data_IF_779953520769
#
_entry.id   IF_779953520769
#
_cell.length_a   1.000
_cell.length_b   1.000
_cell.length_c   1.000
_cell.angle_alpha   90.00
_cell.angle_beta   90.00
_cell.angle_gamma   90.00
#
_symmetry.space_group_name_H-M   'P 1'
#
loop_
_entity.id
_entity.type
_entity.pdbx_description
1 polymer ?
#
# COMPACT_ATOMS: atom_id res chain seq x y z
N UNK A 1 4.64 85.19 -14.13
CA UNK A 1 3.79 84.09 -13.54
C UNK A 1 4.07 82.85 -13.84
N UNK A 2 4.06 81.72 -12.97
CA UNK A 2 4.82 80.55 -13.01
C UNK A 2 4.19 79.51 -13.94
N UNK A 3 5.21 78.73 -13.93
CA UNK A 3 5.31 77.32 -14.35
C UNK A 3 4.17 76.69 -14.43
N UNK A 4 4.29 75.38 -15.28
CA UNK A 4 3.48 74.21 -15.08
C UNK A 4 3.20 72.80 -15.91
N UNK A 5 4.95 72.65 -16.83
CA UNK A 5 3.94 71.50 -17.80
C UNK A 5 4.04 70.78 -16.57
N UNK A 6 3.05 69.99 -16.98
CA UNK A 6 2.95 68.36 -16.30
C UNK A 6 3.15 67.34 -17.28
N UNK A 7 4.31 66.85 -17.36
CA UNK A 7 4.60 65.44 -18.03
C UNK A 7 3.48 64.41 -17.28
N UNK A 8 3.00 63.59 -18.01
CA UNK A 8 2.17 62.86 -17.59
C UNK A 8 2.81 61.48 -18.10
N UNK A 9 3.86 60.92 -17.51
CA UNK A 9 4.40 59.64 -17.99
C UNK A 9 3.70 58.43 -17.47
N UNK A 10 2.86 57.86 -18.62
CA UNK A 10 1.93 56.52 -18.82
C UNK A 10 3.28 55.58 -18.40
N UNK A 11 3.64 55.30 -17.11
CA UNK A 11 4.18 54.25 -16.38
C UNK A 11 3.52 52.65 -17.16
N UNK A 12 3.29 52.39 -18.34
CA UNK A 12 3.20 50.82 -18.92
C UNK A 12 3.88 49.83 -17.21
N UNK A 13 3.08 49.12 -16.98
CA UNK A 13 3.11 48.15 -16.45
C UNK A 13 3.14 47.17 -17.03
N UNK A 14 4.14 46.81 -17.91
CA UNK A 14 5.15 45.03 -18.22
C UNK A 14 4.70 44.18 -17.22
N UNK A 15 3.55 43.77 -16.74
CA UNK A 15 3.42 42.29 -16.13
C UNK A 15 4.13 41.89 -17.03
N UNK A 16 5.60 40.97 -16.15
CA UNK A 16 6.27 39.84 -16.82
C UNK A 16 4.92 38.70 -16.03
N UNK A 17 3.56 38.04 -17.12
CA UNK A 17 3.35 36.56 -17.10
C UNK A 17 4.63 36.02 -17.51
N UNK A 18 5.46 35.40 -16.32
CA UNK A 18 5.85 34.12 -16.64
C UNK A 18 5.03 33.17 -16.98
N UNK A 19 5.10 33.08 -17.98
CA UNK A 19 4.67 32.28 -19.02
C UNK A 19 5.64 30.98 -18.57
N UNK A 20 5.20 30.22 -17.50
CA UNK A 20 6.10 29.03 -17.13
C UNK A 20 5.90 27.73 -18.32
N UNK A 21 6.21 27.42 -19.21
CA UNK A 21 6.45 27.06 -20.21
C UNK A 21 6.17 25.21 -19.46
N UNK A 22 5.31 24.75 -19.67
CA UNK A 22 5.85 22.83 -19.15
C UNK A 22 6.51 22.50 -20.18
N UNK A 23 7.68 22.15 -19.45
CA UNK A 23 8.93 20.91 -20.46
C UNK A 23 8.01 19.92 -20.33
N UNK A 24 8.05 19.16 -21.98
CA UNK A 24 7.43 17.86 -21.96
C UNK A 24 8.63 17.22 -22.28
N UNK A 25 9.47 16.43 -21.96
CA UNK A 25 9.99 15.47 -22.49
C UNK A 25 9.29 14.29 -23.79
N UNK A 26 9.78 15.12 -24.73
CA UNK A 26 9.53 14.07 -25.85
C UNK A 26 9.15 12.74 -26.26
N UNK A 27 11.19 11.89 -25.82
CA UNK A 27 11.33 10.64 -25.38
C UNK A 27 10.53 9.76 -24.23
N UNK A 28 10.05 11.15 -23.30
CA UNK A 28 9.03 9.78 -22.41
C UNK A 28 8.16 10.88 -21.61
N UNK A 29 6.88 10.84 -22.25
CA UNK A 29 6.04 11.58 -21.23
C UNK A 29 5.92 11.23 -19.84
N UNK A 30 6.44 10.22 -19.49
CA UNK A 30 6.31 9.91 -17.74
C UNK A 30 7.17 11.17 -17.27
N UNK A 31 7.89 11.72 -17.68
CA UNK A 31 8.61 12.39 -17.01
C UNK A 31 8.17 14.11 -16.98
N UNK A 32 8.08 14.33 -15.91
CA UNK A 32 7.29 15.64 -15.86
C UNK A 32 6.62 15.60 -13.85
N UNK A 33 6.01 16.37 -13.73
CA UNK A 33 5.51 16.97 -12.40
C UNK A 33 3.56 16.41 -12.55
N UNK A 34 2.97 15.62 -11.73
CA UNK A 34 1.99 15.14 -11.90
C UNK A 34 1.11 15.71 -10.44
N UNK A 35 -0.16 16.43 -10.67
CA UNK A 35 -0.75 16.67 -9.64
C UNK A 35 -1.77 16.47 -9.73
N UNK A 36 -2.76 17.48 -8.52
CA UNK A 36 -4.57 17.27 -9.06
C UNK A 36 -5.16 16.02 -9.08
N UNK A 37 -4.77 14.61 -8.20
CA UNK A 37 -5.05 13.10 -8.31
C UNK A 37 -6.72 13.34 -7.95
N UNK A 38 -7.36 12.89 -9.25
CA UNK A 38 -8.62 12.07 -8.83
C UNK A 38 -8.95 10.90 -9.04
N UNK A 39 -9.56 10.36 -8.55
CA UNK A 39 -10.10 8.70 -8.12
C UNK A 39 -11.23 8.32 -8.48
N UNK A 40 -11.61 7.52 -9.46
CA UNK A 40 -12.39 7.07 -10.47
C UNK A 40 -12.16 5.57 -10.16
N UNK A 41 -13.50 4.51 -9.28
CA UNK A 41 -13.41 3.54 -8.97
C UNK A 41 -12.09 3.04 -8.95
N UNK A 42 -10.92 2.06 -9.81
CA UNK A 42 -9.46 1.54 -9.57
C UNK A 42 -8.63 2.30 -10.37
N UNK A 43 -8.89 3.22 -11.01
CA UNK A 43 -8.21 4.30 -11.76
C UNK A 43 -7.76 5.64 -11.09
N UNK A 44 -6.60 6.63 -11.35
CA UNK A 44 -5.96 7.50 -10.43
C UNK A 44 -5.87 7.89 -12.03
N UNK A 45 -6.63 9.77 -11.89
CA UNK A 45 -5.42 10.28 -13.00
C UNK A 45 -5.33 11.66 -12.21
N UNK A 46 -4.12 11.74 -13.28
CA UNK A 46 -2.64 13.03 -12.61
C UNK A 46 -2.95 14.00 -13.61
N UNK A 47 -3.10 15.36 -13.24
CA UNK A 47 -2.68 16.45 -14.49
C UNK A 47 -1.24 17.03 -14.47
N UNK A 48 -0.96 17.37 -15.65
CA UNK A 48 0.72 17.68 -15.08
C UNK A 48 1.04 18.99 -14.96
N UNK A 49 1.49 19.28 -14.09
CA UNK A 49 1.89 20.88 -13.91
C UNK A 49 3.06 20.70 -14.29
N UNK A 50 4.07 22.40 -13.81
CA UNK A 50 5.33 22.74 -14.02
C UNK A 50 6.08 22.32 -12.90
N UNK A 51 5.38 22.25 -11.90
CA UNK A 51 5.83 21.75 -10.46
C UNK A 51 4.98 21.49 -9.51
N UNK A 52 5.40 20.46 -8.36
CA UNK A 52 4.64 19.90 -7.43
C UNK A 52 3.78 20.89 -6.37
N UNK A 53 2.87 21.38 -6.36
CA UNK A 53 2.29 21.94 -4.92
C UNK A 53 3.13 21.83 -3.86
N UNK A 54 3.11 22.49 -3.21
CA UNK A 54 3.66 22.80 -1.86
C UNK A 54 2.39 21.92 -0.34
N UNK A 55 1.20 22.56 -0.91
CA UNK A 55 -0.05 22.09 -0.28
C UNK A 55 -0.75 21.41 -0.67
N UNK A 56 -0.58 20.56 -1.69
CA UNK A 56 -1.23 19.86 -1.84
C UNK A 56 -0.79 18.31 -2.42
N UNK A 57 -0.96 16.54 -2.69
CA UNK A 57 -0.14 15.58 -2.91
C UNK A 57 0.11 15.71 -4.40
N UNK A 58 1.21 15.20 -4.76
CA UNK A 58 1.45 14.98 -6.47
C UNK A 58 2.76 13.95 -6.38
N UNK A 59 3.36 13.84 -7.35
CA UNK A 59 4.36 12.64 -8.13
C UNK A 59 5.09 13.37 -9.20
N UNK A 60 6.01 13.03 -8.65
CA UNK A 60 7.31 13.85 -9.91
C UNK A 60 8.27 12.49 -10.67
N UNK A 61 8.04 12.03 -11.92
CA UNK A 61 8.81 11.37 -12.32
C UNK A 61 9.97 11.87 -13.24
N UNK A 62 11.34 11.95 -12.78
CA UNK A 62 12.49 12.90 -13.09
C UNK A 62 12.98 11.38 -13.83
N UNK A 63 14.17 11.85 -14.73
CA UNK A 63 15.41 11.43 -15.06
C UNK A 63 16.15 10.67 -14.25
N UNK A 64 17.23 9.79 -15.31
CA UNK A 64 17.77 9.16 -13.86
C UNK A 64 17.26 7.92 -12.81
N UNK A 65 15.69 7.61 -12.90
CA UNK A 65 14.94 6.78 -12.32
C UNK A 65 14.88 7.69 -10.78
N UNK A 66 14.71 8.86 -10.97
CA UNK A 66 14.28 9.38 -9.30
C UNK A 66 12.78 9.36 -9.48
N UNK A 67 12.25 9.09 -8.29
CA UNK A 67 10.84 9.27 -7.87
C UNK A 67 10.49 10.09 -6.92
N UNK A 68 9.66 11.17 -7.14
CA UNK A 68 9.09 11.78 -5.54
C UNK A 68 7.63 12.07 -5.63
N UNK A 69 7.28 11.47 -4.25
CA UNK A 69 5.91 11.15 -4.38
C UNK A 69 5.53 12.48 -2.72
N UNK A 70 5.19 13.56 -2.90
CA UNK A 70 4.61 14.59 -2.17
C UNK A 70 3.09 14.37 -1.39
N UNK A 71 3.27 13.99 -0.37
CA UNK A 71 1.88 13.12 0.91
C UNK A 71 1.81 13.86 1.65
N UNK A 72 0.94 14.13 2.91
CA UNK A 72 0.89 14.90 3.99
C UNK A 72 0.69 13.12 4.88
N UNK A 73 0.63 12.11 4.52
CA UNK A 73 0.43 10.44 4.98
C UNK A 73 -1.27 10.29 5.08
N UNK A 74 -1.17 9.17 5.95
CA UNK A 74 -2.79 8.57 6.37
C UNK A 74 -3.37 9.22 7.50
N UNK A 75 -2.66 10.10 8.54
CA UNK A 75 -3.33 10.48 9.80
C UNK A 75 -3.06 12.12 10.08
N UNK A 76 -3.60 13.05 9.46
CA UNK A 76 -3.39 14.33 10.05
C UNK A 76 -4.70 15.29 9.88
N UNK A 77 -4.64 15.80 11.06
CA UNK A 77 -5.73 16.88 11.58
C UNK A 77 -5.41 18.12 11.14
N UNK A 78 -6.12 18.92 10.19
CA UNK A 78 -5.86 19.98 9.38
C UNK A 78 -4.90 21.24 10.61
N UNK A 79 -4.12 21.90 10.20
CA UNK A 79 -3.77 22.06 8.84
C UNK A 79 -2.84 21.05 8.45
N UNK A 80 -2.69 20.66 7.29
CA UNK A 80 -1.75 19.25 6.87
C UNK A 80 -0.49 19.73 6.26
N UNK A 81 0.35 19.02 7.13
CA UNK A 81 1.66 19.34 6.69
C UNK A 81 2.28 18.44 5.14
N UNK A 82 2.99 18.43 4.28
CA UNK A 82 3.28 18.35 3.22
C UNK A 82 4.38 18.11 3.30
N UNK A 83 5.40 16.79 2.73
CA UNK A 83 6.58 15.97 2.70
C UNK A 83 6.86 15.20 0.96
N UNK A 84 7.96 15.09 1.26
CA UNK A 84 8.44 14.49 -0.35
C UNK A 84 9.24 12.92 0.09
N UNK A 85 8.60 12.12 0.34
CA UNK A 85 9.16 10.55 -0.49
C UNK A 85 10.16 10.64 -1.32
N UNK A 86 11.42 10.40 -1.14
CA UNK A 86 11.88 9.69 -2.16
C UNK A 86 11.99 8.42 -2.52
N UNK A 87 12.13 7.96 -4.15
CA UNK A 87 12.27 6.78 -4.25
C UNK A 87 12.70 6.93 -6.02
N UNK A 88 12.63 5.63 -6.56
CA UNK A 88 13.11 4.98 -7.36
C UNK A 88 11.79 4.51 -8.67
N UNK A 89 11.69 4.73 -9.83
CA UNK A 89 11.55 4.77 -10.82
C UNK A 89 11.44 3.67 -11.69
N UNK A 90 11.15 2.77 -12.77
CA UNK A 90 11.18 2.30 -13.60
C UNK A 90 10.16 1.88 -14.60
N UNK A 91 10.00 1.72 -16.00
CA UNK A 91 9.04 1.19 -16.89
C UNK A 91 9.02 0.15 -17.55
N UNK A 92 8.05 -0.51 -17.76
CA UNK A 92 8.71 -1.65 -18.53
C UNK A 92 6.88 -2.21 -19.53
N UNK A 93 6.59 -1.57 -20.34
CA UNK A 93 5.87 -1.39 -21.41
C UNK A 93 4.93 -0.37 -21.04
N UNK A 94 3.66 -0.91 -20.17
CA UNK A 94 2.50 -0.29 -19.54
C UNK A 94 2.92 -0.15 -17.92
N UNK A 95 3.41 -0.84 -17.62
CA UNK A 95 3.71 -1.02 -16.09
C UNK A 95 5.26 -0.20 -15.41
N UNK A 96 4.76 0.83 -14.50
CA UNK A 96 5.41 1.81 -13.69
C UNK A 96 5.86 1.14 -12.35
N UNK A 97 6.81 0.66 -11.80
CA UNK A 97 7.08 -0.22 -10.44
C UNK A 97 8.11 1.20 -9.79
N UNK A 98 7.34 1.40 -8.91
CA UNK A 98 7.75 2.53 -8.18
C UNK A 98 8.34 1.92 -6.52
N UNK A 99 9.77 2.49 -6.04
CA UNK A 99 9.60 1.93 -5.04
C UNK A 99 10.34 2.54 -4.13
N UNK A 100 9.67 3.13 -2.67
CA UNK A 100 9.79 4.21 -2.30
C UNK A 100 10.92 3.89 -1.05
N UNK A 101 11.41 4.98 -0.23
CA UNK A 101 12.85 4.57 0.90
C UNK A 101 11.93 4.67 1.82
N UNK A 102 10.68 5.34 2.34
CA UNK A 102 9.91 5.12 3.12
C UNK A 102 8.64 4.09 3.24
N UNK A 103 8.11 3.37 3.98
CA UNK A 103 7.10 2.46 4.11
C UNK A 103 5.50 3.35 3.39
N UNK A 104 4.34 2.72 2.52
CA UNK A 104 4.62 1.28 1.97
C UNK A 104 5.75 1.46 1.08
N UNK A 105 6.70 0.09 1.08
CA UNK A 105 7.82 0.65 0.15
C UNK A 105 7.76 0.63 -1.00
N UNK A 106 7.11 -0.14 -1.41
CA UNK A 106 7.25 -0.77 -3.12
C UNK A 106 5.32 -0.47 -3.74
N UNK A 107 5.21 -0.06 -5.04
CA UNK A 107 4.25 -0.45 -5.60
C UNK A 107 4.25 -0.25 -7.28
N UNK A 108 3.23 -0.88 -7.78
CA UNK A 108 3.39 -0.69 -9.10
C UNK A 108 1.76 0.04 -10.03
N UNK A 109 1.67 0.25 -11.21
CA UNK A 109 1.17 1.15 -11.79
C UNK A 109 1.03 0.95 -12.69
N UNK A 110 -0.43 0.68 -13.78
CA UNK A 110 -0.53 -0.15 -15.40
C UNK A 110 -1.10 1.64 -15.76
N UNK A 111 -0.29 1.72 -16.61
CA UNK A 111 -0.76 3.66 -17.13
C UNK A 111 -1.54 2.62 -18.06
N UNK A 112 -2.97 3.08 -18.26
CA UNK A 112 -4.32 3.19 -18.90
C UNK A 112 -4.51 3.98 -20.12
N UNK A 113 -3.46 5.79 -19.75
CA UNK A 113 -3.42 6.39 -20.87
C UNK A 113 -2.38 7.21 -20.43
N UNK A 114 -1.74 7.69 -21.67
CA UNK A 114 -0.73 8.75 -21.21
C UNK A 114 -0.26 9.77 -22.80
N UNK A 115 -0.62 11.33 -22.35
CA UNK A 115 -0.47 12.09 -23.05
C UNK A 115 0.37 13.74 -22.53
N UNK A 116 0.03 14.35 -23.20
CA UNK A 116 0.92 16.07 -22.70
C UNK A 116 0.43 16.41 -21.92
N UNK A 117 -0.95 15.95 -21.11
CA UNK A 117 -1.59 16.61 -20.12
C UNK A 117 -2.15 15.72 -19.04
N UNK A 118 -2.52 14.67 -18.95
CA UNK A 118 -2.82 13.69 -18.26
C UNK A 118 -2.20 12.06 -18.31
N UNK A 119 -1.86 11.71 -17.05
CA UNK A 119 -1.70 10.20 -16.59
C UNK A 119 -2.56 9.42 -16.15
N UNK A 120 -3.09 8.54 -16.51
CA UNK A 120 -3.75 7.62 -15.96
C UNK A 120 -3.63 6.77 -15.85
N UNK A 121 -3.26 6.14 -14.36
CA UNK A 121 -2.91 4.88 -13.83
C UNK A 121 -4.19 4.35 -13.29
N UNK A 122 -3.55 2.90 -12.98
CA UNK A 122 -4.38 1.49 -12.00
C UNK A 122 -3.47 1.20 -11.31
N UNK A 123 -4.07 0.98 -10.12
CA UNK A 123 -3.13 -0.45 -9.26
C UNK A 123 -3.05 -1.52 -9.59
N UNK A 124 -1.55 -1.60 -9.58
CA UNK A 124 -1.68 -3.58 -10.43
C UNK A 124 -0.92 -4.07 -9.37
N UNK A 125 -1.34 -5.37 -8.87
CA UNK A 125 -0.52 -6.26 -7.64
C UNK A 125 0.53 -6.94 -8.47
N UNK A 126 1.61 -6.87 -7.62
CA UNK A 126 2.79 -7.94 -8.19
C UNK A 126 2.17 -9.06 -7.72
N UNK A 127 3.11 -10.27 -8.26
CA UNK A 127 2.66 -11.55 -8.20
C UNK A 127 2.79 -11.91 -6.78
N UNK A 128 3.55 -11.29 -6.30
CA UNK A 128 3.48 -11.70 -4.68
C UNK A 128 2.48 -11.40 -3.99
N UNK A 129 2.19 -9.88 -3.94
CA UNK A 129 1.05 -9.34 -3.50
C UNK A 129 -0.35 -10.38 -3.81
N UNK A 130 -0.20 -10.61 -5.18
CA UNK A 130 -1.53 -11.72 -5.31
C UNK A 130 -1.50 -13.04 -4.50
N UNK A 131 -0.08 -13.99 -4.50
CA UNK A 131 -0.17 -14.91 -3.60
C UNK A 131 -0.44 -14.61 -1.72
N UNK A 132 0.28 -13.40 -1.64
CA UNK A 132 0.23 -12.79 -0.83
C UNK A 132 -1.64 -13.10 0.22
N UNK A 133 -2.24 -12.07 -0.94
CA UNK A 133 -3.70 -12.37 -0.63
C UNK A 133 -4.61 -13.55 -0.54
N UNK A 134 -3.95 -14.62 -1.63
CA UNK A 134 -4.38 -16.16 -1.89
C UNK A 134 -4.00 -16.68 -0.56
N UNK A 135 -3.02 -16.48 0.28
CA UNK A 135 -2.81 -17.07 1.67
C UNK A 135 -3.52 -16.14 2.62
N UNK A 136 -3.81 -15.23 2.53
CA UNK A 136 -5.00 -14.71 3.57
C UNK A 136 -6.28 -15.06 3.39
N UNK A 137 -6.21 -15.13 2.15
CA UNK A 137 -7.97 -15.78 2.29
C UNK A 137 -8.09 -17.40 2.36
N UNK A 138 -7.10 -18.25 2.76
CA UNK A 138 -6.98 -19.53 3.30
C UNK A 138 -7.27 -19.05 4.56
N UNK A 139 -6.19 -18.11 5.07
CA UNK A 139 -6.56 -17.70 6.71
C UNK A 139 -7.96 -17.34 7.27
N UNK A 140 -8.49 -16.43 6.40
CA UNK A 140 -9.41 -16.26 6.97
C UNK A 140 -10.78 -17.14 6.91
N UNK A 141 -10.81 -18.14 5.83
CA UNK A 141 -11.14 -18.96 6.11
C UNK A 141 -11.11 -19.86 7.16
N UNK A 142 -10.22 -20.03 7.39
CA UNK A 142 -9.40 -21.04 9.33
C UNK A 142 -10.18 -20.04 10.29
N UNK A 143 -9.41 -18.72 10.34
CA UNK A 143 -10.17 -17.66 11.14
C UNK A 143 -11.61 -17.76 11.54
N UNK A 144 -12.36 -17.91 10.39
CA UNK A 144 -14.02 -17.40 10.74
C UNK A 144 -14.39 -18.90 11.02
N UNK A 145 -13.93 -19.87 10.71
CA UNK A 145 -14.62 -21.25 11.03
C UNK A 145 -14.26 -20.81 13.05
N UNK A 146 -12.84 -21.51 13.39
CA UNK A 146 -12.19 -20.88 14.90
C UNK A 146 -13.56 -20.01 15.62
N UNK A 147 -14.16 -18.78 14.95
CA UNK A 147 -14.78 -17.88 15.30
C UNK A 147 -16.11 -18.21 15.37
N UNK A 148 -16.50 -19.10 14.77
CA UNK A 148 -18.45 -19.40 14.22
C UNK A 148 -18.86 -19.99 15.58
N UNK A 149 -18.14 -20.28 17.03
CA UNK A 149 -18.86 -20.71 18.09
C UNK A 149 -17.97 -19.99 18.99
N UNK A 150 -19.18 -19.56 19.99
CA UNK A 150 -18.96 -19.02 21.49
C UNK A 150 -18.33 -19.97 22.18
N UNK A 151 -17.24 -19.33 23.04
CA UNK A 151 -16.82 -20.24 24.13
C UNK A 151 -17.55 -20.18 25.31
N UNK A 152 -18.47 -21.06 25.90
CA UNK A 152 -18.73 -21.04 27.39
C UNK A 152 -18.38 -22.36 28.14
N UNK A 153 -18.24 -23.63 27.25
CA UNK A 153 -17.16 -25.01 27.99
C UNK A 153 -15.83 -25.06 27.46
N UNK A 154 -15.06 -24.90 28.13
CA UNK A 154 -13.73 -25.59 27.83
C UNK A 154 -13.33 -26.72 26.89
N UNK A 155 -14.13 -27.60 27.53
CA UNK A 155 -13.96 -29.19 27.40
C UNK A 155 -14.58 -29.06 25.85
N UNK A 156 -15.43 -28.37 25.21
CA UNK A 156 -15.91 -28.67 23.54
C UNK A 156 -14.73 -27.78 23.27
N UNK A 157 -13.62 -27.61 23.43
CA UNK A 157 -12.71 -26.94 22.30
C UNK A 157 -11.60 -27.66 22.81
N UNK A 158 -10.77 -27.56 21.75
CA UNK A 158 -9.17 -27.83 21.27
C UNK A 158 -8.31 -27.23 20.49
N UNK A 159 -7.12 -26.97 20.38
CA UNK A 159 -6.61 -26.32 19.65
C UNK A 159 -5.08 -27.22 18.89
N UNK A 160 -4.86 -26.59 17.49
CA UNK A 160 -3.70 -26.85 17.00
C UNK A 160 -3.05 -25.99 16.64
N UNK A 161 -1.57 -26.06 15.97
CA UNK A 161 -0.47 -25.05 15.51
C UNK A 161 -1.35 -25.07 14.27
N UNK A 162 -0.83 -23.70 13.62
CA UNK A 162 -1.26 -23.03 12.48
C UNK A 162 0.15 -22.38 11.57
N UNK A 163 0.15 -22.25 10.59
CA UNK A 163 0.73 -21.51 9.54
C UNK A 163 2.62 -22.23 9.66
N UNK A 164 3.37 -21.77 9.01
CA UNK A 164 4.59 -22.07 8.80
C UNK A 164 5.24 -20.80 8.60
N UNK A 165 6.49 -20.76 9.61
CA UNK A 165 7.43 -19.71 10.07
C UNK A 165 8.36 -20.17 8.30
N UNK A 166 9.14 -19.28 8.09
CA UNK A 166 10.49 -19.50 7.02
C UNK A 166 11.51 -20.05 7.69
N UNK A 167 11.84 -20.02 8.98
CA UNK A 167 12.66 -20.90 9.78
C UNK A 167 11.99 -22.27 9.94
N UNK A 168 10.96 -22.23 9.90
CA UNK A 168 9.98 -23.59 10.54
C UNK A 168 9.63 -23.35 11.74
N UNK A 169 8.78 -24.34 11.78
CA UNK A 169 7.44 -24.13 12.85
C UNK A 169 6.54 -23.00 12.91
N UNK A 170 5.42 -23.28 13.48
CA UNK A 170 4.25 -22.98 13.26
C UNK A 170 4.22 -21.01 13.64
N UNK A 171 3.13 -20.75 12.60
CA UNK A 171 3.06 -19.15 13.23
C UNK A 171 2.67 -19.16 14.85
N UNK A 172 1.71 -20.06 15.05
CA UNK A 172 1.04 -19.97 16.66
C UNK A 172 0.37 -20.86 16.55
N UNK A 173 -0.51 -20.71 17.56
CA UNK A 173 -1.83 -21.97 17.88
C UNK A 173 -3.30 -21.26 17.68
N UNK A 174 -4.51 -21.90 17.20
CA UNK A 174 -5.50 -21.31 17.02
C UNK A 174 -6.56 -22.06 17.77
N UNK A 175 -7.27 -21.53 18.41
CA UNK A 175 -8.65 -22.77 18.99
C UNK A 175 -9.59 -22.70 18.43
N UNK A 176 -10.76 -23.98 18.27
CA UNK A 176 -11.36 -24.58 17.66
C UNK A 176 -12.80 -25.08 18.61
N UNK A 177 -13.70 -24.80 18.63
CA UNK A 177 -14.88 -25.50 19.17
C UNK A 177 -14.44 -27.22 18.23
N UNK A 178 -14.80 -28.02 19.44
CA UNK A 178 -15.15 -29.87 18.64
C UNK A 178 -16.77 -30.14 18.29
N UNK A 179 -17.25 -29.15 17.70
CA UNK A 179 -18.85 -28.63 17.74
C UNK A 179 -18.73 -28.34 16.27
N UNK A 180 -17.64 -27.83 15.62
CA UNK A 180 -17.78 -27.56 14.17
C UNK A 180 -17.59 -28.97 13.90
N UNK A 181 -17.69 -28.90 12.02
CA UNK A 181 -16.78 -30.04 11.30
C UNK A 181 -14.73 -29.89 11.54
N UNK A 182 -14.81 -30.50 12.27
CA UNK A 182 -13.36 -30.54 13.18
C UNK A 182 -12.50 -31.27 11.78
N UNK A 183 -12.76 -31.92 10.64
CA UNK A 183 -11.86 -32.46 10.05
C UNK A 183 -11.74 -31.85 8.50
N UNK A 184 -12.62 -30.86 8.35
CA UNK A 184 -13.05 -30.15 7.35
C UNK A 184 -12.02 -28.92 7.94
N UNK A 185 -11.96 -28.78 9.11
CA UNK A 185 -11.08 -27.80 9.84
C UNK A 185 -9.84 -28.17 9.57
N UNK A 186 -9.56 -29.03 10.13
CA UNK A 186 -8.46 -29.18 10.24
C UNK A 186 -7.15 -29.46 8.80
N UNK A 187 -8.21 -30.05 7.64
CA UNK A 187 -7.65 -29.95 6.31
C UNK A 187 -7.07 -28.90 6.27
N UNK A 188 -8.54 -27.70 6.29
CA UNK A 188 -7.99 -25.97 5.80
C UNK A 188 -6.49 -25.60 6.27
N UNK A 189 -6.45 -25.95 8.11
CA UNK A 189 -5.47 -25.74 8.75
C UNK A 189 -4.23 -25.93 7.82
N UNK A 190 -4.46 -27.51 7.65
CA UNK A 190 -2.95 -28.20 6.67
C UNK A 190 -3.12 -27.40 5.45
N UNK A 191 -4.00 -26.94 4.75
CA UNK A 191 -3.67 -26.68 3.54
C UNK A 191 -2.91 -25.15 3.57
N UNK A 192 -3.55 -24.56 4.60
CA UNK A 192 -2.98 -22.59 4.77
C UNK A 192 -1.34 -23.31 5.40
N UNK A 193 -1.24 -24.41 5.97
CA UNK A 193 0.20 -24.64 6.67
C UNK A 193 1.44 -24.56 5.14
N UNK A 194 0.43 -25.75 4.45
CA UNK A 194 1.45 -26.21 3.19
C UNK A 194 1.43 -24.74 1.96
N UNK A 195 0.55 -23.82 1.75
CA UNK A 195 0.43 -23.01 1.03
C UNK A 195 1.40 -21.70 1.71
N UNK A 196 1.61 -21.05 3.17
CA UNK A 196 2.59 -20.40 3.58
C UNK A 196 3.88 -20.79 3.88
N UNK A 197 4.31 -22.62 3.46
CA UNK A 197 5.66 -22.83 3.30
C UNK A 197 6.12 -22.72 1.92
N UNK A 198 5.07 -22.75 1.43
CA UNK A 198 5.12 -22.33 -0.12
C UNK A 198 5.69 -20.99 -0.18
N UNK A 199 4.77 -20.00 -0.14
CA UNK A 199 4.74 -19.02 -0.28
C UNK A 199 6.13 -18.35 0.53
N UNK A 200 7.03 -18.93 1.18
CA UNK A 200 8.15 -18.83 1.93
C UNK A 200 8.89 -18.83 1.64
N UNK A 201 9.21 -19.85 0.67
CA UNK A 201 10.56 -20.68 -0.56
C UNK A 201 10.00 -20.06 -1.77
N UNK A 202 9.01 -19.58 -2.54
CA UNK A 202 8.96 -18.88 -3.46
C UNK A 202 9.80 -17.63 -3.91
N UNK A 203 9.07 -16.50 -2.24
CA UNK A 203 9.41 -15.44 -2.02
C UNK A 203 10.86 -15.05 -1.10
N UNK A 204 11.16 -16.24 -1.35
CA UNK A 204 12.27 -15.82 -0.06
C UNK A 204 12.54 -15.51 0.84
N UNK A 205 11.33 -15.77 1.79
CA UNK A 205 10.49 -15.01 3.35
C UNK A 205 11.66 -15.51 4.26
N UNK A 206 12.00 -14.19 4.77
CA UNK A 206 12.87 -14.25 6.29
C UNK A 206 12.16 -14.34 7.14
N UNK A 207 12.44 -14.98 8.31
CA UNK A 207 11.96 -14.91 9.81
C UNK A 207 12.50 -14.96 11.08
N UNK A 208 12.58 -14.26 12.47
CA UNK A 208 12.94 -14.91 13.37
C UNK A 208 12.91 -16.26 13.85
N UNK A 209 13.72 -16.97 14.68
CA UNK A 209 13.52 -18.35 14.79
C UNK A 209 13.18 -18.78 15.77
N UNK A 210 12.76 -17.69 17.10
CA UNK A 210 11.74 -18.19 17.78
C UNK A 210 10.29 -19.22 17.76
N UNK A 211 10.71 -19.87 18.59
CA UNK A 211 9.12 -20.98 18.30
C UNK A 211 7.97 -20.23 19.35
N UNK A 212 6.93 -20.56 19.00
CA UNK A 212 5.88 -20.08 19.93
C UNK A 212 5.61 -20.80 20.93
N UNK A 213 5.46 -20.83 22.59
CA UNK A 213 4.95 -21.50 23.61
C UNK A 213 3.84 -22.20 23.28
N UNK A 214 3.86 -23.46 23.69
CA UNK A 214 2.46 -24.54 23.11
C UNK A 214 1.75 -23.97 24.58
N UNK A 215 0.30 -23.43 24.30
CA UNK A 215 -0.30 -23.58 25.33
C UNK A 215 -0.70 -25.05 26.32
N UNK A 216 -0.72 -24.97 27.46
CA UNK A 216 -1.00 -25.98 27.87
C UNK A 216 -2.93 -26.63 28.29
N UNK A 217 -3.57 -25.31 28.11
CA UNK A 217 -5.23 -25.62 28.17
C UNK A 217 -5.78 -24.34 27.64
N UNK A 218 -6.91 -24.39 27.00
CA UNK A 218 -8.20 -23.36 27.11
C UNK A 218 -9.11 -23.04 27.95
N UNK A 219 -9.40 -21.91 28.15
CA UNK A 219 -10.16 -21.09 29.22
C UNK A 219 -11.48 -20.73 28.33
N UNK A 220 -12.56 -20.46 28.49
CA UNK A 220 -13.69 -19.48 28.12
C UNK A 220 -13.39 -18.23 28.92
N UNK A 221 -13.37 -17.19 28.21
CA UNK A 221 -13.40 -15.91 29.00
C UNK A 221 -14.28 -14.86 28.06
N UNK A 222 -15.30 -14.39 28.32
CA UNK A 222 -16.38 -13.30 27.70
C UNK A 222 -16.80 -13.75 26.53
N UNK A 223 -17.50 -15.49 26.35
CA UNK A 223 -17.47 -15.83 24.97
C UNK A 223 -16.21 -16.38 24.15
N UNK A 224 -15.18 -16.10 24.41
CA UNK A 224 -13.96 -16.57 23.82
C UNK A 224 -12.49 -17.13 24.32
N UNK A 225 -12.07 -18.37 23.27
CA UNK A 225 -11.05 -19.02 24.14
C UNK A 225 -10.15 -18.05 23.95
N UNK A 226 -9.26 -18.78 25.30
CA UNK A 226 -8.36 -17.97 25.68
C UNK A 226 -6.95 -19.19 26.07
N UNK A 227 -6.28 -19.01 26.00
CA UNK A 227 -5.07 -20.13 25.81
C UNK A 227 -4.08 -19.78 27.37
N UNK A 228 -3.83 -20.95 27.86
CA UNK A 228 -3.02 -21.01 29.07
C UNK A 228 -1.55 -21.54 28.89
N UNK A 229 -0.74 -21.03 29.17
CA UNK A 229 1.00 -21.38 29.22
C UNK A 229 1.25 -21.81 30.48
#
# INVERSE_FOLDING_TARGET
MKTGYTLLIALLLLACQSNTEIDVNPENLLIGNWIDSSYDNETITFQRAVSLNENAPGISFKENSVFIQRTSGWCGTPPLTFYDNQGTWKSQESLILISLENFPGNFQWRIISLDNNQLIVKRELSEQEIDHQNLMNLFDEISTLSHSISCTDSNNWSFTPYGTKACGGPQGFIAYSNEIDTVQFLQKVEAYNLAEKQYNIKWSISSTCDVPQQPTSIECQNGYPVFKY
#
